data_IF_116520793191
#
_entry.id   IF_116520793191
#
_cell.length_a   1.000
_cell.length_b   1.000
_cell.length_c   1.000
_cell.angle_alpha   90.00
_cell.angle_beta   90.00
_cell.angle_gamma   90.00
#
_symmetry.space_group_name_H-M   'P 1'
#
loop_
_entity.id
_entity.type
_entity.pdbx_description
1 polymer ?
#
# COMPACT_ATOMS: atom_id res chain seq x y z
N UNK A 1 20.15 0.71 -2.69
CA UNK A 1 19.95 2.26 -3.13
C UNK A 1 21.12 2.51 -2.19
N UNK A 2 21.85 3.54 -3.45
CA UNK A 2 23.24 4.20 -2.81
C UNK A 2 22.74 5.27 -1.73
N UNK A 3 23.78 5.14 -1.06
CA UNK A 3 23.75 5.96 0.35
C UNK A 3 24.51 7.29 0.41
N UNK A 4 24.79 7.26 -1.61
CA UNK A 4 25.03 8.63 -1.76
C UNK A 4 24.18 9.78 -1.86
N UNK A 5 23.64 10.14 -0.72
CA UNK A 5 23.38 11.60 -0.47
C UNK A 5 24.01 12.58 -1.84
N UNK A 6 23.89 13.46 -2.35
CA UNK A 6 24.64 14.27 -3.52
C UNK A 6 25.86 14.93 -2.68
N UNK A 7 26.49 13.68 -3.65
CA UNK A 7 28.04 14.21 -3.25
C UNK A 7 29.04 15.06 -3.91
N UNK A 8 28.57 16.67 -3.43
CA UNK A 8 28.94 17.55 -3.90
C UNK A 8 30.22 17.83 -3.82
N UNK A 9 30.78 17.45 -4.89
CA UNK A 9 32.39 17.68 -5.33
C UNK A 9 32.28 19.50 -5.50
N UNK A 10 32.92 19.89 -5.08
CA UNK A 10 33.72 20.93 -4.83
C UNK A 10 34.81 21.18 -5.64
N UNK A 11 35.01 22.04 -6.53
CA UNK A 11 36.27 22.19 -7.56
C UNK A 11 37.15 22.61 -6.84
N UNK A 12 38.11 21.94 -6.12
CA UNK A 12 39.33 22.57 -5.50
C UNK A 12 40.65 22.33 -5.91
N UNK A 13 40.99 23.66 -6.37
CA UNK A 13 42.90 23.97 -7.07
C UNK A 13 43.56 23.45 -5.80
N UNK A 14 44.65 22.31 -6.17
CA UNK A 14 45.64 21.90 -5.80
C UNK A 14 46.58 23.06 -4.75
N UNK A 15 46.55 23.71 -3.37
CA UNK A 15 47.24 23.92 -2.37
C UNK A 15 46.29 25.48 -2.46
N UNK A 16 45.36 25.67 -2.33
CA UNK A 16 44.20 26.87 -2.27
C UNK A 16 44.03 26.57 -0.64
N UNK A 17 43.13 27.32 -0.17
CA UNK A 17 42.89 27.35 1.50
C UNK A 17 41.18 28.06 1.30
N UNK A 18 40.77 26.54 1.72
CA UNK A 18 38.74 26.78 1.43
C UNK A 18 38.56 27.28 2.49
N UNK A 19 37.58 28.11 2.08
CA UNK A 19 36.75 28.98 3.54
C UNK A 19 35.62 28.58 3.35
N UNK A 20 34.80 28.53 4.27
CA UNK A 20 33.41 27.99 4.76
C UNK A 20 32.91 29.53 5.57
N UNK A 21 31.79 29.47 5.21
CA UNK A 21 30.49 30.66 5.56
C UNK A 21 29.49 29.83 5.87
N UNK A 22 28.64 29.90 6.90
CA UNK A 22 27.52 30.18 6.91
C UNK A 22 26.33 31.02 6.28
N UNK A 23 25.65 31.05 5.14
CA UNK A 23 24.50 32.49 4.89
C UNK A 23 23.10 32.16 5.50
N UNK A 24 22.55 33.05 4.90
CA UNK A 24 21.49 33.11 5.56
C UNK A 24 20.33 31.95 5.38
N UNK A 25 20.02 30.99 6.23
CA UNK A 25 19.03 30.43 6.81
C UNK A 25 19.99 28.53 6.42
N UNK A 26 19.80 28.41 5.51
CA UNK A 26 19.84 26.88 5.25
C UNK A 26 21.45 26.82 4.17
N UNK A 27 22.19 27.97 3.61
CA UNK A 27 22.97 28.04 3.17
C UNK A 27 24.80 27.57 3.74
N UNK A 28 25.48 27.21 3.01
CA UNK A 28 26.76 27.09 3.13
C UNK A 28 27.22 27.76 2.04
N UNK A 29 28.10 28.55 2.13
CA UNK A 29 29.44 29.32 1.31
C UNK A 29 30.54 28.90 1.05
N UNK A 30 30.84 27.84 -0.03
CA UNK A 30 32.32 27.85 -0.24
C UNK A 30 33.43 29.00 -0.97
N UNK A 31 34.14 29.48 -0.13
CA UNK A 31 35.28 29.95 -0.93
C UNK A 31 36.13 29.30 -1.28
N UNK A 32 36.82 28.98 -2.42
CA UNK A 32 38.43 29.12 -2.90
C UNK A 32 39.63 29.92 -3.06
N UNK A 33 40.32 30.39 -2.08
CA UNK A 33 40.81 31.36 -2.01
C UNK A 33 42.29 30.78 -2.14
N UNK A 34 42.75 31.52 -3.03
CA UNK A 34 44.17 31.53 -3.61
C UNK A 34 45.52 31.26 -2.20
N UNK A 35 46.36 30.94 -2.50
CA UNK A 35 47.16 30.52 -0.83
C UNK A 35 48.14 32.12 -1.49
N UNK A 36 48.42 32.75 -0.64
CA UNK A 36 49.00 34.08 -1.33
C UNK A 36 50.20 33.84 -0.78
N UNK A 37 51.07 33.05 -0.22
CA UNK A 37 52.54 33.05 -0.28
C UNK A 37 52.74 31.31 -1.44
N UNK A 38 52.34 31.10 -1.82
CA UNK A 38 52.65 30.46 -3.37
C UNK A 38 52.22 30.34 -4.56
N UNK A 39 51.48 31.53 -4.65
CA UNK A 39 49.90 31.93 -5.63
C UNK A 39 49.39 30.38 -6.39
N UNK A 40 49.22 29.63 -5.63
CA UNK A 40 48.51 28.58 -6.27
C UNK A 40 47.50 28.03 -5.87
N UNK A 41 46.35 27.83 -6.54
CA UNK A 41 45.08 27.87 -5.92
C UNK A 41 43.92 28.11 -7.26
N UNK A 42 42.81 28.51 -7.35
CA UNK A 42 41.93 28.80 -8.34
C UNK A 42 41.93 30.37 -9.03
N UNK A 43 41.56 30.38 -10.49
CA UNK A 43 42.35 32.08 -11.00
C UNK A 43 40.80 33.18 -10.58
N UNK A 44 40.53 33.08 -9.58
CA UNK A 44 39.28 33.49 -9.20
C UNK A 44 38.39 33.43 -8.11
N UNK A 45 38.19 33.32 -7.12
CA UNK A 45 37.57 33.08 -6.22
C UNK A 45 36.28 32.63 -6.60
N UNK A 46 35.98 31.13 -6.42
CA UNK A 46 34.79 30.32 -7.01
C UNK A 46 33.95 30.48 -5.84
N UNK A 47 33.04 31.43 -5.59
CA UNK A 47 31.96 31.18 -4.29
C UNK A 47 30.95 30.07 -5.37
N UNK A 48 31.14 28.84 -4.60
CA UNK A 48 30.34 27.96 -4.83
C UNK A 48 28.81 27.73 -3.18
N UNK A 49 27.91 27.82 -3.63
CA UNK A 49 26.93 27.97 -2.76
C UNK A 49 26.15 26.62 -2.40
N UNK A 50 26.02 26.28 -1.34
CA UNK A 50 25.24 24.88 -1.19
C UNK A 50 24.15 25.31 -0.11
N UNK A 51 22.81 24.97 -1.04
CA UNK A 51 21.70 25.18 -0.38
C UNK A 51 21.18 23.78 0.54
N UNK A 52 21.24 23.32 1.64
CA UNK A 52 20.54 22.27 1.95
C UNK A 52 19.10 22.18 2.38
N UNK A 53 18.10 21.50 2.69
CA UNK A 53 16.92 21.69 3.32
C UNK A 53 15.92 22.97 2.50
N UNK A 54 16.06 22.95 1.27
CA UNK A 54 14.83 23.65 0.72
C UNK A 54 13.76 22.43 1.01
N UNK A 55 12.60 23.20 1.53
CA UNK A 55 11.68 23.00 1.73
C UNK A 55 10.74 22.79 0.51
N UNK A 56 10.28 21.46 -0.44
CA UNK A 56 9.30 21.40 -1.25
C UNK A 56 8.45 22.36 -1.56
N UNK A 57 7.87 22.69 -2.56
CA UNK A 57 6.63 22.81 -2.93
C UNK A 57 5.49 22.72 -1.77
N UNK A 58 5.35 21.32 -2.11
CA UNK A 58 4.33 20.54 -1.41
C UNK A 58 4.51 20.69 0.22
N UNK A 59 5.81 20.51 1.16
CA UNK A 59 5.79 21.13 1.98
C UNK A 59 5.32 21.70 2.67
N UNK A 60 5.80 22.55 1.89
CA UNK A 60 4.98 24.74 2.57
C UNK A 60 3.57 24.22 2.16
N UNK A 61 3.00 23.99 1.46
CA UNK A 61 1.64 23.69 0.91
C UNK A 61 0.88 22.99 2.28
N UNK A 62 1.38 21.88 2.34
CA UNK A 62 1.02 21.00 3.98
C UNK A 62 1.02 21.55 5.09
N UNK A 63 2.32 22.32 4.79
CA UNK A 63 2.27 23.07 6.67
C UNK A 63 1.77 24.33 6.55
N UNK A 64 1.28 25.07 5.20
CA UNK A 64 0.41 26.05 5.40
C UNK A 64 -1.14 26.37 5.82
N UNK A 65 -1.42 24.65 5.19
CA UNK A 65 -2.44 23.92 5.24
C UNK A 65 -3.09 23.71 6.60
N UNK A 66 -1.98 23.09 7.01
CA UNK A 66 -2.68 21.84 8.63
C UNK A 66 -2.00 23.18 9.78
N UNK A 67 -1.54 24.48 9.25
CA UNK A 67 -1.00 24.79 10.53
C UNK A 67 -2.17 25.19 11.88
N UNK A 68 -3.12 25.10 11.45
CA UNK A 68 -4.23 25.48 12.68
C UNK A 68 -4.38 24.74 13.05
N UNK A 69 -4.73 23.16 12.89
CA UNK A 69 -4.50 21.82 13.37
C UNK A 69 -3.41 21.79 14.32
N UNK A 70 -1.92 21.83 13.82
CA UNK A 70 -0.48 21.67 14.14
C UNK A 70 -1.08 22.40 15.37
N UNK A 71 -1.10 23.23 15.76
CA UNK A 71 -0.87 25.02 16.71
C UNK A 71 -1.84 23.83 17.74
N UNK A 72 -3.27 23.80 17.20
CA UNK A 72 -4.10 22.92 18.45
C UNK A 72 -3.56 22.07 19.06
N UNK A 73 -2.91 20.69 18.37
CA UNK A 73 -1.92 19.94 18.97
C UNK A 73 -1.27 20.00 19.60
N UNK A 74 -0.67 21.13 19.69
CA UNK A 74 0.77 21.96 20.54
C UNK A 74 0.27 22.40 21.17
N UNK A 75 -0.82 23.31 21.75
CA UNK A 75 -1.25 24.24 22.57
C UNK A 75 -1.79 23.28 23.56
N UNK A 76 -2.30 22.27 23.50
CA UNK A 76 -2.82 20.77 23.80
C UNK A 76 -2.21 20.34 24.96
N UNK A 77 -1.01 19.95 24.14
CA UNK A 77 0.28 19.11 24.11
C UNK A 77 1.23 20.11 26.01
N UNK A 78 1.14 21.42 25.58
CA UNK A 78 1.98 22.22 26.44
C UNK A 78 0.72 22.05 27.74
N UNK A 79 -0.52 22.09 27.33
CA UNK A 79 -1.12 22.05 28.74
C UNK A 79 -1.19 21.02 29.28
N UNK A 80 -0.39 19.78 28.76
CA UNK A 80 -0.60 18.43 29.43
C UNK A 80 -1.54 17.80 29.37
N UNK A 81 -2.65 18.68 28.44
CA UNK A 81 -3.84 17.43 28.68
C UNK A 81 -3.30 16.16 27.52
N UNK A 82 -3.69 14.79 28.03
CA UNK A 82 -3.67 13.70 27.40
C UNK A 82 -5.15 13.00 27.41
N UNK A 83 -6.08 14.00 27.09
CA UNK A 83 -7.26 13.08 27.31
C UNK A 83 -7.87 12.96 25.74
N UNK A 84 -8.97 12.04 25.72
CA UNK A 84 -10.01 12.17 24.89
C UNK A 84 -10.06 13.41 23.35
N UNK A 85 -9.79 14.37 24.20
CA UNK A 85 -10.12 15.97 23.43
C UNK A 85 -8.85 15.98 22.53
N UNK A 86 -7.68 15.72 23.22
CA UNK A 86 -6.23 15.44 22.60
C UNK A 86 -6.23 14.79 21.59
N UNK A 87 -6.40 13.50 21.68
CA UNK A 87 -6.29 12.45 20.98
C UNK A 87 -6.92 13.07 20.00
N UNK A 88 -8.39 13.62 19.64
CA UNK A 88 -9.57 13.53 18.81
C UNK A 88 -8.16 15.00 18.17
N UNK A 89 -7.91 15.66 18.62
CA UNK A 89 -7.11 16.84 17.52
C UNK A 89 -5.71 16.40 16.93
N UNK A 90 -5.14 15.77 17.47
CA UNK A 90 -4.21 14.58 17.44
C UNK A 90 -4.35 13.67 15.65
N UNK A 91 -5.95 13.54 15.43
CA UNK A 91 -6.62 12.34 14.32
C UNK A 91 -6.80 13.31 13.93
N UNK A 92 -7.89 14.95 13.90
CA UNK A 92 -7.63 16.08 12.92
C UNK A 92 -6.63 16.17 12.07
N UNK A 93 -5.71 16.32 12.82
CA UNK A 93 -4.48 16.69 12.73
C UNK A 93 -3.81 15.46 11.58
N UNK A 94 -3.38 14.69 11.84
CA UNK A 94 -3.28 13.33 10.84
C UNK A 94 -3.76 13.18 9.97
N UNK A 95 -5.59 13.45 9.77
CA UNK A 95 -6.43 13.32 8.63
C UNK A 95 -6.15 14.35 7.60
N UNK A 96 -6.32 15.76 7.88
CA UNK A 96 -6.02 17.03 7.41
C UNK A 96 -4.75 16.91 6.60
N UNK A 97 -3.43 16.21 7.29
CA UNK A 97 -2.09 16.12 6.49
C UNK A 97 -2.25 14.75 5.27
N UNK A 98 -2.93 13.91 5.92
CA UNK A 98 -3.30 13.21 4.68
C UNK A 98 -3.75 13.20 3.71
N UNK A 99 -5.06 14.19 3.92
CA UNK A 99 -6.15 15.20 2.95
C UNK A 99 -4.68 15.39 1.77
N UNK A 100 -3.68 16.13 2.34
CA UNK A 100 -2.72 17.34 1.81
C UNK A 100 -1.27 16.48 0.66
N UNK A 101 -1.36 15.14 1.41
CA UNK A 101 -0.12 14.81 0.77
C UNK A 101 -0.69 13.75 -0.30
N UNK A 102 -2.02 13.23 -0.40
CA UNK A 102 -3.25 12.56 -1.52
C UNK A 102 -3.32 13.25 -2.49
N UNK A 103 -3.34 14.88 -2.28
CA UNK A 103 -4.33 15.67 -2.84
C UNK A 103 -2.70 16.38 -4.13
N UNK A 104 -1.29 16.13 -3.21
CA UNK A 104 -0.12 16.52 -3.92
C UNK A 104 0.67 14.98 -4.50
N UNK A 105 0.02 14.24 -4.13
CA UNK A 105 0.51 12.60 -4.76
C UNK A 105 0.79 12.81 -6.37
N UNK A 106 0.05 13.30 -7.79
CA UNK A 106 0.63 13.83 -8.50
C UNK A 106 1.52 14.45 -9.10
N UNK A 107 1.85 15.31 -8.30
CA UNK A 107 2.50 16.45 -8.53
C UNK A 107 3.80 16.43 -9.01
N UNK A 108 4.43 16.26 -10.26
CA UNK A 108 5.61 15.64 -11.09
C UNK A 108 6.90 16.46 -10.84
N UNK A 109 6.70 18.04 -10.19
CA UNK A 109 7.53 18.51 -9.29
C UNK A 109 8.59 17.83 -8.43
N UNK A 110 7.96 16.88 -7.20
CA UNK A 110 8.24 16.42 -6.31
C UNK A 110 9.11 14.78 -6.50
N UNK A 111 8.98 14.46 -7.56
CA UNK A 111 10.07 13.21 -7.85
C UNK A 111 9.55 12.38 -7.10
N UNK A 112 8.11 11.94 -6.53
CA UNK A 112 7.79 11.05 -5.77
C UNK A 112 8.00 10.69 -4.44
N UNK A 113 8.44 11.63 -4.17
CA UNK A 113 8.64 11.86 -2.51
C UNK A 113 7.34 11.77 -2.04
N UNK A 114 6.41 12.72 -2.00
CA UNK A 114 5.27 13.21 -1.88
C UNK A 114 4.03 12.06 -1.53
N UNK A 115 4.84 10.78 -2.99
CA UNK A 115 3.95 9.39 -2.79
C UNK A 115 4.44 8.51 -1.26
N UNK A 116 5.39 8.37 -1.48
CA UNK A 116 6.14 7.53 -0.29
C UNK A 116 6.39 7.88 1.00
N UNK A 117 5.60 9.29 1.31
CA UNK A 117 5.50 10.16 2.03
C UNK A 117 3.99 9.66 2.59
N UNK A 118 2.88 10.11 1.98
CA UNK A 118 1.71 9.90 1.59
C UNK A 118 1.53 8.19 2.47
N UNK A 119 2.29 7.38 1.38
CA UNK A 119 2.55 5.86 2.39
C UNK A 119 2.38 6.04 3.44
N UNK A 120 3.64 5.84 3.80
CA UNK A 120 4.11 6.35 5.16
C UNK A 120 3.17 6.93 6.49
N UNK A 121 3.06 8.19 6.07
CA UNK A 121 2.32 8.71 7.28
C UNK A 121 1.10 8.22 7.30
N UNK A 122 0.18 7.07 6.24
CA UNK A 122 -0.89 7.01 6.51
C UNK A 122 -0.85 5.56 7.17
N UNK A 123 0.34 4.72 7.09
CA UNK A 123 0.35 3.45 8.09
C UNK A 123 0.60 3.90 9.48
N UNK A 124 1.57 5.27 9.99
CA UNK A 124 1.61 6.03 11.09
C UNK A 124 0.10 6.27 11.92
N UNK A 125 -0.54 6.93 10.72
CA UNK A 125 -1.97 7.12 11.17
C UNK A 125 -2.49 5.92 11.69
N UNK A 126 -2.85 5.02 10.73
CA UNK A 126 -3.55 3.76 11.35
C UNK A 126 -3.24 3.24 12.57
N UNK A 127 -1.80 3.20 12.75
CA UNK A 127 -1.24 1.97 13.87
C UNK A 127 -0.96 3.12 15.02
N UNK A 128 -0.69 4.23 14.91
CA UNK A 128 -0.64 4.99 16.51
C UNK A 128 -1.72 5.72 16.54
N UNK A 129 -2.58 6.07 15.92
CA UNK A 129 -3.89 6.85 15.93
C UNK A 129 -5.06 5.88 15.79
N UNK A 130 -5.44 5.45 14.97
CA UNK A 130 -6.93 5.08 15.00
C UNK A 130 -6.72 3.95 15.34
N UNK A 131 -5.42 3.22 15.50
CA UNK A 131 -6.16 1.34 16.02
C UNK A 131 -6.49 1.76 17.69
N UNK A 132 -5.43 2.40 18.66
CA UNK A 132 -6.02 2.55 20.41
C UNK A 132 -7.05 3.40 20.38
N UNK A 133 -7.80 3.55 19.34
CA UNK A 133 -9.70 4.01 19.27
C UNK A 133 -10.25 3.41 18.64
N UNK A 134 -10.15 2.22 17.59
CA UNK A 134 -10.80 1.43 17.26
C UNK A 134 -10.63 0.20 17.57
N UNK A 135 -11.96 -0.89 17.75
CA UNK A 135 -11.95 -2.11 17.94
C UNK A 135 -11.55 -2.97 16.93
N UNK A 136 -11.04 -1.93 15.67
CA UNK A 136 -10.62 -2.11 13.96
C UNK A 136 -10.43 -3.61 13.64
N UNK A 137 -10.66 -4.01 12.33
CA UNK A 137 -9.90 -4.43 11.72
C UNK A 137 -8.94 -4.45 11.13
N UNK A 138 -7.65 -4.26 11.61
CA UNK A 138 -6.01 -3.90 11.42
C UNK A 138 -5.88 -4.40 10.01
N UNK A 139 -6.28 -5.74 9.54
CA UNK A 139 -6.04 -5.99 8.31
C UNK A 139 -6.39 -5.45 6.98
N UNK A 140 -7.98 -5.39 7.41
CA UNK A 140 -8.51 -4.50 6.56
C UNK A 140 -8.21 -2.95 6.10
N UNK A 141 -7.83 -2.32 7.25
CA UNK A 141 -6.74 -1.22 7.03
C UNK A 141 -5.87 -1.39 6.45
N UNK A 142 -5.09 -2.52 6.23
CA UNK A 142 -3.71 -2.90 5.63
C UNK A 142 -4.17 -3.03 3.96
N UNK A 143 -5.33 -3.92 3.82
CA UNK A 143 -5.41 -4.11 2.49
C UNK A 143 -5.93 -2.93 2.07
N UNK A 144 -6.99 -2.09 2.77
CA UNK A 144 -7.30 -0.28 1.70
C UNK A 144 -6.22 0.29 1.36
N UNK A 145 -4.96 0.33 2.54
CA UNK A 145 -3.87 2.03 2.45
C UNK A 145 -3.18 0.68 1.02
N UNK A 146 -3.15 -0.76 1.08
CA UNK A 146 -1.92 -1.27 -0.20
C UNK A 146 -2.72 -1.13 -1.37
N UNK A 147 -4.46 -0.71 -1.06
CA UNK A 147 -4.86 -0.58 -2.41
C UNK A 147 -4.75 1.11 -2.73
N UNK A 148 -4.60 1.60 -1.95
CA UNK A 148 -3.90 3.02 -2.22
C UNK A 148 -3.14 3.39 -2.98
N UNK A 149 -1.76 2.64 -2.19
CA UNK A 149 -0.52 3.19 -2.42
C UNK A 149 -0.18 1.99 -2.86
N UNK A 150 -0.18 1.21 -3.69
CA UNK A 150 0.42 0.36 -4.83
C UNK A 150 0.89 0.53 -5.42
N UNK A 151 0.11 1.62 -6.41
CA UNK A 151 0.65 1.62 -7.74
C UNK A 151 1.99 3.05 -7.41
N UNK A 152 1.91 3.48 -6.31
CA UNK A 152 2.78 4.78 -6.00
C UNK A 152 4.43 3.65 -5.69
N UNK A 153 3.84 2.60 -4.65
CA UNK A 153 5.25 2.00 -4.32
C UNK A 153 6.26 0.92 -5.65
N UNK A 154 5.17 0.44 -6.59
CA UNK A 154 5.37 -0.14 -7.86
C UNK A 154 6.37 1.32 -8.63
N UNK A 155 6.08 2.11 -8.38
CA UNK A 155 6.43 3.24 -9.69
C UNK A 155 8.31 3.93 -8.58
N UNK A 156 8.15 3.78 -7.66
CA UNK A 156 9.42 4.13 -6.63
C UNK A 156 10.15 2.59 -7.20
N UNK A 157 9.66 1.21 -7.37
CA UNK A 157 10.51 0.49 -7.54
C UNK A 157 10.46 0.33 -8.79
N UNK A 158 10.30 1.39 -9.61
CA UNK A 158 10.25 0.72 -11.25
C UNK A 158 9.79 -0.20 -11.66
N UNK A 159 8.35 -0.96 -11.11
CA UNK A 159 7.49 -1.73 -11.17
C UNK A 159 6.56 -1.05 -12.24
N UNK A 160 6.10 -2.00 -13.37
CA UNK A 160 5.08 -1.66 -13.56
C UNK A 160 3.64 -1.89 -12.64
N UNK A 161 3.10 -0.37 -12.24
CA UNK A 161 2.03 -0.32 -11.52
C UNK A 161 0.42 -1.31 -11.82
N UNK A 162 -0.26 -2.04 -11.48
CA UNK A 162 -1.74 -2.46 -11.48
C UNK A 162 -2.83 -1.39 -12.31
N UNK A 163 -2.79 -0.12 -11.68
CA UNK A 163 -3.48 0.12 -12.50
C UNK A 163 -3.35 0.74 -14.05
N UNK A 164 -1.94 0.90 -14.03
CA UNK A 164 -1.38 1.36 -15.59
C UNK A 164 -1.27 0.11 -16.80
N UNK A 165 -1.66 -1.42 -16.43
CA UNK A 165 -1.94 -2.42 -16.76
C UNK A 165 -2.91 -2.78 -16.86
N UNK A 166 -3.99 -2.74 -16.33
CA UNK A 166 -5.25 -2.56 -16.18
C UNK A 166 -5.68 -1.76 -17.36
N UNK A 167 -5.31 -0.72 -17.50
CA UNK A 167 -5.45 0.59 -18.74
C UNK A 167 -5.04 -0.28 -19.84
N UNK A 168 -4.36 -0.52 -19.84
CA UNK A 168 -3.00 -1.30 -21.14
C UNK A 168 -4.39 -2.08 -21.95
N UNK A 169 -5.18 -3.19 -20.89
CA UNK A 169 -5.68 -4.66 -21.07
C UNK A 169 -6.87 -4.24 -21.84
N UNK A 170 -7.80 -3.22 -20.92
CA UNK A 170 -9.28 -2.94 -21.25
C UNK A 170 -9.05 -1.79 -22.60
N UNK A 171 -7.64 -1.25 -22.88
CA UNK A 171 -7.74 -0.67 -24.31
C UNK A 171 -7.60 -1.41 -25.59
N UNK A 172 -7.49 -2.99 -24.89
CA UNK A 172 -7.10 -3.51 -26.16
C UNK A 172 -8.71 -4.55 -26.23
N UNK A 173 -8.43 -4.66 -27.98
CA UNK A 173 -10.19 -5.20 -28.47
C UNK A 173 -9.86 -6.79 -28.44
N UNK A 174 -8.91 -7.20 -27.30
CA UNK A 174 -8.80 -9.26 -27.65
C UNK A 174 -8.18 -8.86 -25.98
N UNK A 175 -8.88 -8.41 -24.78
CA UNK A 175 -8.12 -8.55 -23.73
C UNK A 175 -8.24 -9.97 -23.39
N UNK A 176 -8.64 -10.25 -23.03
CA UNK A 176 -8.56 -11.83 -22.75
C UNK A 176 -7.75 -12.32 -23.83
N UNK A 177 -7.88 -12.11 -24.66
CA UNK A 177 -6.37 -12.77 -25.58
C UNK A 177 -5.03 -12.55 -24.94
N UNK A 178 -4.89 -11.35 -24.46
CA UNK A 178 -3.48 -11.10 -23.88
C UNK A 178 -2.73 -12.05 -22.52
N UNK A 179 -1.47 -12.32 -22.67
CA UNK A 179 -0.88 -13.07 -21.47
C UNK A 179 -1.23 -13.20 -20.22
N UNK A 180 -1.24 -11.78 -19.82
CA UNK A 180 -1.21 -11.06 -18.55
C UNK A 180 -2.86 -11.06 -18.32
N UNK A 181 -3.20 -10.89 -19.08
CA UNK A 181 -4.99 -11.11 -18.72
C UNK A 181 -5.77 -11.67 -17.36
N UNK A 182 -5.36 -12.93 -17.44
CA UNK A 182 -5.94 -14.34 -16.29
C UNK A 182 -5.24 -13.73 -14.68
N UNK A 183 -3.48 -13.82 -15.23
CA UNK A 183 -2.48 -13.25 -14.10
C UNK A 183 -3.15 -12.19 -13.46
N UNK A 184 -3.03 -10.80 -14.20
CA UNK A 184 -3.78 -9.05 -13.17
C UNK A 184 -4.83 -9.97 -12.75
N UNK A 185 -6.07 -10.49 -13.82
CA UNK A 185 -7.21 -10.44 -12.82
C UNK A 185 -7.23 -11.29 -11.54
N UNK A 186 -6.77 -12.64 -11.25
CA UNK A 186 -6.43 -13.29 -10.28
C UNK A 186 -5.49 -12.05 -9.14
N UNK A 187 -4.77 -11.52 -9.59
CA UNK A 187 -3.86 -10.56 -8.42
C UNK A 187 -4.52 -9.36 -8.49
N UNK A 188 -5.49 -8.41 -9.21
CA UNK A 188 -6.59 -7.87 -8.49
C UNK A 188 -7.53 -8.18 -7.61
N UNK A 189 -8.16 -10.12 -7.55
CA UNK A 189 -8.98 -10.94 -7.12
C UNK A 189 -7.96 -10.66 -5.48
N UNK A 190 -6.82 -10.92 -5.54
CA UNK A 190 -6.05 -11.87 -4.17
C UNK A 190 -5.99 -10.25 -3.63
N UNK A 191 -5.87 -9.25 -3.83
CA UNK A 191 -5.78 -8.33 -3.16
C UNK A 191 -7.01 -7.52 -3.08
N UNK A 192 -8.31 -8.00 -3.17
CA UNK A 192 -9.69 -7.42 -3.36
C UNK A 192 -9.82 -6.24 -4.07
N UNK A 193 -8.93 -6.16 -5.04
CA UNK A 193 -9.74 -4.66 -5.72
C UNK A 193 -10.58 -5.53 -6.52
N UNK A 194 -12.03 -5.37 -6.10
CA UNK A 194 -12.89 -6.04 -6.76
C UNK A 194 -13.45 -4.55 -8.04
N UNK A 195 -13.35 -3.93 -7.68
CA UNK A 195 -14.25 -2.97 -8.77
C UNK A 195 -13.26 -3.10 -10.33
N UNK A 196 -11.87 -2.95 -9.72
CA UNK A 196 -10.76 -3.52 -11.42
C UNK A 196 -10.86 -4.55 -11.67
N UNK A 197 -11.12 -5.65 -11.07
CA UNK A 197 -11.26 -7.19 -10.88
C UNK A 197 -12.97 -7.34 -12.15
N UNK A 198 -13.84 -6.31 -11.68
CA UNK A 198 -15.39 -6.56 -12.36
C UNK A 198 -14.58 -6.00 -13.83
N UNK A 199 -14.21 -4.41 -14.24
CA UNK A 199 -13.90 -3.81 -15.25
C UNK A 199 -13.19 -4.98 -15.91
N UNK A 200 -12.06 -6.03 -15.48
CA UNK A 200 -11.10 -6.13 -16.47
C UNK A 200 -11.97 -7.36 -16.82
N UNK A 201 -12.75 -7.95 -15.72
CA UNK A 201 -13.72 -8.95 -16.47
C UNK A 201 -14.75 -8.49 -17.75
N UNK A 202 -15.94 -7.30 -17.68
CA UNK A 202 -16.32 -6.78 -18.25
C UNK A 202 -15.72 -6.34 -19.93
N UNK A 203 -14.40 -6.44 -19.94
CA UNK A 203 -13.58 -6.13 -21.08
C UNK A 203 -13.63 -7.93 -21.99
N UNK A 204 -13.91 -8.83 -21.14
CA UNK A 204 -13.89 -10.22 -21.42
C UNK A 204 -14.21 -10.71 -23.20
N UNK A 205 -13.99 -11.12 -24.11
CA UNK A 205 -14.82 -11.00 -25.95
C UNK A 205 -15.74 -11.33 -25.63
N UNK A 206 -15.80 -12.62 -24.82
CA UNK A 206 -17.01 -13.60 -24.64
C UNK A 206 -18.06 -13.04 -24.21
N UNK A 207 -18.38 -12.02 -23.24
CA UNK A 207 -19.04 -11.11 -22.75
C UNK A 207 -19.71 -9.98 -24.16
N UNK A 208 -18.64 -9.05 -24.73
CA UNK A 208 -18.86 -8.16 -25.82
C UNK A 208 -19.61 -9.34 -27.06
N UNK A 209 -19.67 -10.60 -27.45
CA UNK A 209 -19.49 -11.10 -28.56
C UNK A 209 -20.84 -12.04 -28.15
N UNK A 210 -21.84 -11.38 -27.10
CA UNK A 210 -23.87 -11.51 -27.01
C UNK A 210 -24.18 -11.08 -28.08
N UNK A 211 -24.12 -11.68 -29.48
CA UNK A 211 -25.19 -11.46 -30.64
C UNK A 211 -25.75 -12.18 -31.53
N UNK A 212 -25.18 -13.71 -31.51
CA UNK A 212 -25.61 -14.63 -32.03
C UNK A 212 -24.59 -15.71 -31.67
N UNK A 213 -23.52 -15.55 -31.01
CA UNK A 213 -22.70 -16.79 -30.43
C UNK A 213 -23.25 -17.45 -29.21
N UNK A 214 -24.61 -17.26 -28.85
CA UNK A 214 -25.60 -17.83 -27.70
C UNK A 214 -25.80 -19.10 -27.95
N UNK A 215 -25.89 -19.30 -29.29
CA UNK A 215 -26.49 -20.79 -29.73
C UNK A 215 -25.25 -21.66 -29.42
N UNK A 216 -24.27 -21.75 -29.43
CA UNK A 216 -23.35 -22.71 -29.25
C UNK A 216 -22.86 -22.91 -27.57
N UNK A 217 -23.06 -24.45 -27.11
CA UNK A 217 -23.27 -24.30 -25.45
C UNK A 217 -22.23 -24.79 -24.65
N UNK A 218 -20.84 -24.52 -25.95
CA UNK A 218 -19.84 -24.11 -25.06
C UNK A 218 -19.19 -22.63 -24.53
N UNK A 219 -19.85 -21.88 -25.44
CA UNK A 219 -19.92 -19.88 -25.00
C UNK A 219 -20.78 -19.47 -24.44
N UNK A 220 -21.99 -20.47 -24.09
CA UNK A 220 -22.83 -20.39 -23.59
C UNK A 220 -22.30 -20.55 -22.02
N UNK A 221 -21.57 -22.08 -21.81
CA UNK A 221 -21.23 -22.53 -20.83
C UNK A 221 -20.01 -21.42 -19.98
N UNK A 222 -19.32 -20.68 -20.79
CA UNK A 222 -18.67 -19.29 -20.51
C UNK A 222 -19.00 -18.69 -20.10
N UNK A 223 -19.91 -18.10 -20.56
CA UNK A 223 -20.77 -16.99 -20.26
C UNK A 223 -21.66 -16.92 -18.72
N UNK A 224 -21.97 -17.94 -18.44
CA UNK A 224 -22.36 -18.75 -16.97
C UNK A 224 -21.44 -18.68 -16.35
N UNK A 225 -20.11 -19.21 -16.52
CA UNK A 225 -18.97 -19.67 -15.45
C UNK A 225 -18.57 -17.49 -15.22
N UNK A 226 -18.49 -17.19 -16.42
CA UNK A 226 -18.13 -15.33 -16.10
C UNK A 226 -19.09 -14.72 -15.37
N UNK A 227 -20.39 -14.94 -15.52
CA UNK A 227 -21.65 -14.38 -15.02
C UNK A 227 -21.66 -14.82 -13.20
N UNK A 228 -21.25 -15.96 -13.13
CA UNK A 228 -21.44 -16.71 -11.36
C UNK A 228 -19.88 -15.91 -11.11
N UNK A 229 -19.14 -15.59 -11.35
CA UNK A 229 -17.49 -14.58 -11.13
C UNK A 229 -18.00 -13.33 -10.94
N UNK A 230 -18.42 -12.67 -11.63
CA UNK A 230 -19.34 -11.24 -11.76
C UNK A 230 -19.61 -11.16 -10.92
N UNK A 231 -20.96 -12.17 -10.24
CA UNK A 231 -22.01 -11.96 -8.83
C UNK A 231 -21.12 -12.40 -7.70
N UNK A 232 -20.12 -13.39 -7.69
CA UNK A 232 -19.43 -13.65 -6.99
C UNK A 232 -18.68 -12.08 -6.13
N UNK A 233 -17.85 -11.94 -7.32
CA UNK A 233 -17.03 -10.91 -6.85
C UNK A 233 -17.41 -9.84 -6.38
N UNK A 234 -18.70 -9.13 -6.45
CA UNK A 234 -19.65 -7.97 -6.22
C UNK A 234 -20.54 -8.58 -5.05
N UNK A 235 -20.13 -9.82 -4.58
CA UNK A 235 -20.55 -9.99 -3.61
C UNK A 235 -19.79 -10.45 -2.67
N UNK A 236 -18.50 -10.48 -2.54
CA UNK A 236 -17.56 -10.57 -1.64
C UNK A 236 -17.77 -9.71 -0.32
N UNK A 237 -17.47 -10.82 0.76
CA UNK A 237 -18.04 -10.13 1.77
C UNK A 237 -16.74 -9.41 2.71
N UNK A 238 -16.62 -8.32 3.10
CA UNK A 238 -15.51 -7.35 3.75
C UNK A 238 -15.89 -6.85 4.33
N UNK A 239 -15.33 -6.71 5.98
CA UNK A 239 -15.42 -5.74 6.88
C UNK A 239 -15.20 -4.72 6.86
N UNK A 240 -15.43 -4.04 7.18
CA UNK A 240 -15.65 -2.03 7.18
C UNK A 240 -14.41 -1.73 7.71
N UNK A 241 -13.56 -1.15 6.93
CA UNK A 241 -12.12 -0.71 7.55
C UNK A 241 -12.58 0.66 8.69
N UNK A 242 -11.73 0.74 9.57
CA UNK A 242 -11.49 1.73 10.60
C UNK A 242 -11.57 3.34 10.32
N UNK A 243 -11.18 3.69 9.24
CA UNK A 243 -11.03 4.42 7.86
C UNK A 243 -11.70 4.85 6.92
N UNK A 244 -13.03 5.04 7.26
CA UNK A 244 -14.16 5.03 6.23
C UNK A 244 -14.40 4.20 5.24
N UNK A 245 -16.04 3.90 5.05
CA UNK A 245 -16.29 3.24 3.96
C UNK A 245 -16.37 3.61 2.58
N UNK A 246 -15.87 2.34 1.68
CA UNK A 246 -15.69 2.46 0.42
C UNK A 246 -17.67 1.98 0.24
N UNK A 247 -18.40 3.69 -0.65
CA UNK A 247 -19.48 2.98 -0.82
C UNK A 247 -20.08 2.08 -1.95
N UNK A 248 -18.76 1.88 -2.40
CA UNK A 248 -19.27 0.48 -3.47
C UNK A 248 -19.21 -0.87 -3.19
N UNK A 249 -18.08 -0.81 -1.40
CA UNK A 249 -18.36 -2.37 -1.20
C UNK A 249 -19.41 -2.85 -0.12
N UNK A 250 -19.66 -3.90 -0.42
CA UNK A 250 -20.87 -4.31 0.82
C UNK A 250 -20.44 -4.87 1.71
N UNK A 251 -19.59 -3.97 2.64
CA UNK A 251 -18.63 -3.94 3.84
C UNK A 251 -19.37 -3.90 4.81
N UNK A 252 -19.64 -4.72 5.45
CA UNK A 252 -20.59 -5.43 7.15
C UNK A 252 -19.99 -4.84 8.40
N UNK A 253 -20.89 -4.14 8.76
CA UNK A 253 -20.24 -3.84 10.46
C UNK A 253 -20.39 -4.04 11.89
N UNK A 254 -20.64 -5.33 11.16
CA UNK A 254 -20.99 -7.04 12.43
C UNK A 254 -20.31 -8.16 12.09
N UNK A 255 -19.66 -8.48 12.77
CA UNK A 255 -18.96 -9.27 12.52
C UNK A 255 -19.68 -11.08 12.33
N UNK A 256 -20.67 -10.86 13.29
CA UNK A 256 -21.82 -11.98 12.62
C UNK A 256 -22.45 -11.61 11.49
N UNK A 257 -22.97 -10.92 11.17
CA UNK A 257 -23.07 -10.76 9.65
C UNK A 257 -22.21 -11.04 8.77
N UNK A 258 -21.18 -10.76 8.73
CA UNK A 258 -20.38 -10.99 8.18
C UNK A 258 -19.80 -12.32 8.03
N UNK A 259 -19.54 -13.01 8.73
CA UNK A 259 -19.19 -14.02 9.05
C UNK A 259 -20.22 -15.05 8.41
N UNK A 260 -21.51 -14.83 8.18
CA UNK A 260 -22.40 -15.32 8.27
C UNK A 260 -22.58 -15.19 6.70
N UNK A 261 -22.61 -14.27 6.00
CA UNK A 261 -22.68 -13.99 4.62
C UNK A 261 -20.92 -14.47 3.82
N UNK A 262 -20.04 -14.36 4.69
CA UNK A 262 -18.90 -15.18 4.10
C UNK A 262 -18.60 -16.72 3.64
N UNK A 263 -19.84 -17.12 4.74
CA UNK A 263 -19.98 -18.88 4.97
C UNK A 263 -20.75 -19.25 3.49
N UNK A 264 -21.99 -18.62 3.41
CA UNK A 264 -22.93 -18.75 2.26
C UNK A 264 -21.75 -18.26 0.99
N UNK A 265 -21.17 -17.14 1.17
CA UNK A 265 -20.04 -16.91 -0.45
C UNK A 265 -19.61 -17.62 -0.25
N UNK A 266 -18.86 -18.76 0.26
CA UNK A 266 -17.55 -19.37 0.36
C UNK A 266 -18.76 -20.85 -0.37
N UNK A 267 -19.60 -21.29 0.39
CA UNK A 267 -20.37 -22.36 -0.07
C UNK A 267 -20.87 -22.15 -1.86
N UNK A 268 -21.34 -21.28 -2.03
CA UNK A 268 -21.67 -20.63 -3.64
C UNK A 268 -20.20 -20.71 -4.64
N UNK A 269 -19.38 -20.35 -3.99
CA UNK A 269 -17.95 -20.41 -4.47
C UNK A 269 -17.08 -21.72 -4.68
N UNK A 270 -17.84 -22.54 -3.78
CA UNK A 270 -17.34 -23.65 -3.73
C UNK A 270 -18.16 -24.85 -4.94
N UNK A 271 -19.77 -24.53 -4.61
CA UNK A 271 -20.35 -25.12 -5.62
C UNK A 271 -20.17 -24.97 -7.11
N UNK A 272 -20.14 -23.42 -7.61
CA UNK A 272 -19.34 -23.66 -8.47
C UNK A 272 -18.06 -23.85 -9.25
N UNK A 273 -17.14 -24.06 -7.99
CA UNK A 273 -15.21 -24.94 -8.40
C UNK A 273 -16.15 -26.06 -8.53
N UNK A 274 -16.96 -26.98 -7.79
CA UNK A 274 -17.03 -28.22 -7.81
C UNK A 274 -17.84 -28.62 -9.09
N UNK A 275 -18.47 -27.62 -10.12
CA UNK A 275 -19.07 -28.08 -11.54
C UNK A 275 -18.62 -28.24 -12.80
N UNK A 276 -17.91 -29.59 -12.20
CA UNK A 276 -17.08 -30.14 -13.68
C UNK A 276 -17.55 -30.18 -15.11
N UNK A 277 -18.84 -30.22 -15.42
CA UNK A 277 -19.54 -30.94 -16.42
C UNK A 277 -19.54 -28.88 -17.08
N UNK A 278 -19.96 -28.11 -15.93
CA UNK A 278 -19.45 -26.67 -17.16
C UNK A 278 -18.53 -26.58 -17.42
N UNK A 279 -17.41 -26.37 -16.59
CA UNK A 279 -16.00 -26.49 -16.68
C UNK A 279 -15.86 -27.10 -18.26
N UNK A 280 -15.63 -28.56 -18.67
CA UNK A 280 -15.84 -29.28 -19.46
C UNK A 280 -16.14 -28.48 -20.51
N UNK A 281 -17.42 -28.34 -20.74
CA UNK A 281 -18.35 -27.66 -21.30
C UNK A 281 -17.60 -26.17 -22.06
N UNK A 282 -17.42 -25.13 -21.50
CA UNK A 282 -16.59 -24.39 -21.48
C UNK A 282 -15.18 -24.65 -22.05
N UNK A 283 -14.53 -25.44 -21.37
CA UNK A 283 -13.65 -25.63 -21.65
C UNK A 283 -13.04 -26.08 -23.69
N UNK A 284 -13.92 -26.91 -24.20
CA UNK A 284 -14.14 -27.32 -24.93
C UNK A 284 -15.02 -25.88 -26.30
N UNK A 285 -14.67 -24.75 -25.71
CA UNK A 285 -14.97 -23.55 -26.66
C UNK A 285 -13.68 -22.83 -26.04
N UNK A 286 -13.11 -22.38 -24.74
CA UNK A 286 -11.97 -22.12 -24.05
C UNK A 286 -11.04 -22.45 -23.36
N UNK A 287 -10.30 -23.62 -23.50
CA UNK A 287 -9.27 -24.20 -22.13
C UNK A 287 -9.38 -22.79 -21.57
N UNK A 288 -8.88 -21.75 -21.56
CA UNK A 288 -7.88 -20.72 -21.68
C UNK A 288 -9.33 -20.04 -20.37
N UNK A 289 -10.23 -19.87 -20.94
CA UNK A 289 -11.32 -19.05 -20.09
C UNK A 289 -11.92 -20.28 -18.97
N UNK A 290 -11.68 -21.29 -19.19
CA UNK A 290 -12.26 -22.17 -17.88
C UNK A 290 -10.82 -22.27 -17.14
N UNK A 291 -9.80 -22.25 -17.92
CA UNK A 291 -8.35 -22.79 -16.78
C UNK A 291 -8.46 -21.12 -16.04
N UNK A 292 -8.73 -20.10 -16.35
CA UNK A 292 -8.84 -19.14 -15.82
C UNK A 292 -9.75 -18.50 -14.97
N UNK A 293 -10.62 -19.26 -15.25
CA UNK A 293 -11.87 -19.16 -14.08
C UNK A 293 -11.40 -19.79 -12.97
N UNK A 294 -11.18 -21.09 -13.26
CA UNK A 294 -10.85 -21.88 -11.79
C UNK A 294 -9.59 -21.09 -11.11
N UNK A 295 -8.19 -20.88 -11.78
CA UNK A 295 -7.54 -20.12 -10.64
C UNK A 295 -8.10 -18.87 -10.15
N UNK A 296 -9.15 -18.05 -10.66
CA UNK A 296 -9.67 -17.10 -10.00
C UNK A 296 -10.66 -17.93 -8.69
N UNK A 297 -11.05 -19.01 -8.76
CA UNK A 297 -11.74 -19.60 -7.87
C UNK A 297 -10.96 -19.92 -6.41
N UNK A 298 -10.10 -20.75 -7.29
CA UNK A 298 -8.99 -20.59 -5.93
C UNK A 298 -8.59 -19.85 -5.41
N UNK A 299 -7.83 -18.82 -5.96
CA UNK A 299 -8.18 -17.58 -5.24
C UNK A 299 -8.84 -16.73 -4.17
N UNK A 300 -10.44 -16.89 -4.75
CA UNK A 300 -11.96 -16.61 -4.04
C UNK A 300 -11.98 -17.55 -2.73
N UNK A 301 -11.57 -19.00 -2.80
CA UNK A 301 -11.54 -20.01 -2.39
C UNK A 301 -10.00 -20.01 -1.01
N UNK A 302 -9.41 -19.38 -1.35
CA UNK A 302 -8.21 -19.17 0.13
C UNK A 302 -7.47 -20.11 0.25
N UNK A 303 -7.27 -20.47 -1.60
CA UNK A 303 -6.11 -21.64 -1.81
C UNK A 303 -4.70 -20.97 -1.61
N UNK A 304 -3.61 -21.27 -0.64
CA UNK A 304 -2.45 -20.97 -0.31
C UNK A 304 -1.71 -20.75 -1.53
N UNK A 305 -1.84 -21.86 -2.44
CA UNK A 305 -0.53 -21.98 -3.58
C UNK A 305 -1.03 -21.30 -4.82
N UNK A 306 -2.92 -21.10 -4.91
CA UNK A 306 -3.37 -19.97 -5.76
C UNK A 306 -2.78 -18.37 -5.26
N UNK A 307 -3.04 -18.11 -4.03
CA UNK A 307 -2.60 -16.80 -3.58
C UNK A 307 -1.25 -16.20 -3.63
N UNK A 308 -0.23 -17.10 -3.44
CA UNK A 308 1.00 -17.27 -3.81
C UNK A 308 1.52 -17.10 -5.19
N UNK A 309 0.80 -17.65 -5.97
CA UNK A 309 1.10 -17.56 -7.06
C UNK A 309 0.34 -16.53 -7.96
N UNK A 310 -0.61 -15.74 -7.52
CA UNK A 310 -1.60 -14.34 -7.80
C UNK A 310 -0.68 -12.98 -7.07
N UNK A 311 0.37 -13.13 -6.36
CA UNK A 311 0.94 -11.86 -5.55
C UNK A 311 2.30 -11.90 -6.50
N UNK A 312 2.90 -10.74 -6.12
CA UNK A 312 4.20 -10.58 -6.57
C UNK A 312 5.56 -10.56 -5.67
N UNK A 313 4.97 -9.97 -4.00
CA UNK A 313 5.72 -9.83 -3.16
C UNK A 313 4.73 -10.08 -1.61
N UNK A 314 5.61 -10.26 -0.73
CA UNK A 314 5.07 -10.64 0.43
C UNK A 314 4.11 -9.89 1.19
N UNK A 315 4.34 -8.87 1.02
CA UNK A 315 3.34 -7.29 1.53
C UNK A 315 1.93 -7.55 0.69
N UNK A 316 1.62 -7.89 -1.06
CA UNK A 316 0.59 -8.71 -1.63
C UNK A 316 0.00 -9.62 -1.00
N UNK A 317 1.00 -10.50 -0.73
CA UNK A 317 0.70 -11.92 0.12
C UNK A 317 -0.12 -11.80 1.28
N UNK A 318 0.15 -11.26 2.07
CA UNK A 318 -0.13 -11.02 3.51
C UNK A 318 -1.68 -10.03 3.16
N UNK A 319 -1.64 -9.36 2.17
CA UNK A 319 -2.81 -8.53 1.79
C UNK A 319 -4.10 -9.86 1.19
N UNK A 320 -3.62 -10.95 0.21
CA UNK A 320 -4.25 -11.23 0.26
C UNK A 320 -4.68 -12.72 1.10
N UNK A 321 -3.85 -13.19 1.74
CA UNK A 321 -4.45 -13.95 2.83
C UNK A 321 -5.06 -13.42 3.66
N UNK A 322 -5.28 -11.83 4.25
CA UNK A 322 -5.90 -11.38 4.81
C UNK A 322 -8.01 -11.60 4.14
N UNK A 323 -7.86 -11.28 3.08
CA UNK A 323 -9.08 -11.19 2.13
C UNK A 323 -9.68 -11.99 2.31
N UNK A 324 -9.02 -13.26 1.65
CA UNK A 324 -9.31 -14.71 1.25
C UNK A 324 -9.57 -15.66 2.39
N UNK A 325 -8.42 -15.84 3.62
CA UNK A 325 -8.44 -16.55 4.75
C UNK A 325 -8.85 -16.21 5.72
N UNK A 326 -9.69 -17.10 6.57
CA UNK A 326 -10.15 -16.98 8.03
C UNK A 326 -9.09 -16.86 8.80
N UNK A 327 -9.03 -16.14 9.22
CA UNK A 327 -8.20 -16.10 10.73
C UNK A 327 -8.88 -16.06 12.19
N UNK A 328 -8.50 -17.35 12.54
CA UNK A 328 -9.17 -17.46 14.03
C UNK A 328 -8.47 -18.71 14.75
N UNK A 329 -8.09 -18.90 15.99
CA UNK A 329 -8.48 -20.08 16.52
C UNK A 329 -7.44 -21.25 16.19
N UNK A 330 -6.23 -21.61 15.60
CA UNK A 330 -5.53 -22.80 15.39
C UNK A 330 -4.48 -22.99 16.87
N UNK A 331 -4.87 -22.74 18.18
CA UNK A 331 -4.25 -23.01 19.42
C UNK A 331 -4.51 -23.08 20.45
N UNK A 332 -5.67 -23.51 20.72
CA UNK A 332 -6.40 -24.33 21.88
C UNK A 332 -7.14 -25.43 21.58
N UNK A 333 -6.36 -26.74 21.65
CA UNK A 333 -7.35 -28.37 21.43
C UNK A 333 -8.39 -28.11 21.77
N UNK A 334 -9.71 -28.68 20.79
CA UNK A 334 -10.61 -29.62 21.00
C UNK A 334 -11.86 -28.16 20.67
N UNK A 335 -12.86 -28.94 19.52
CA UNK A 335 -14.08 -28.54 19.11
C UNK A 335 -14.18 -27.18 18.45
N UNK A 336 -14.84 -27.93 17.21
CA UNK A 336 -14.91 -26.63 16.12
C UNK A 336 -15.97 -25.43 16.11
N UNK A 337 -15.12 -24.42 16.44
CA UNK A 337 -15.40 -23.05 16.62
C UNK A 337 -15.23 -22.15 15.27
N UNK A 338 -16.20 -21.59 14.35
CA UNK A 338 -15.45 -20.58 13.30
C UNK A 338 -14.67 -19.15 14.17
N UNK A 339 -13.15 -19.40 13.30
CA UNK A 339 -12.31 -18.11 13.74
C UNK A 339 -12.64 -17.13 12.95
N UNK A 340 -13.27 -15.98 14.15
CA UNK A 340 -13.76 -15.11 13.67
C UNK A 340 -12.77 -14.01 12.70
N UNK A 341 -12.34 -13.26 11.48
CA UNK A 341 -11.85 -12.69 10.90
C UNK A 341 -11.51 -11.10 10.80
N UNK A 342 -11.35 -10.93 12.97
CA UNK A 342 -10.81 -9.02 12.74
C UNK A 342 -8.84 -9.98 13.00
N UNK A 343 -8.29 -9.10 12.52
CA UNK A 343 -7.17 -9.51 12.66
C UNK A 343 -6.78 -8.38 13.59
N UNK A 344 -6.05 -8.77 14.28
CA UNK A 344 -5.03 -7.21 15.35
C UNK A 344 -3.54 -7.38 15.38
N UNK A 345 -3.28 -6.32 15.80
CA UNK A 345 -1.52 -6.39 15.54
C UNK A 345 -0.58 -7.29 15.73
N UNK A 346 -0.87 -8.37 16.46
CA UNK A 346 -0.24 -9.38 17.05
C UNK A 346 -0.07 -10.44 15.95
N UNK A 347 -1.83 -10.38 15.16
CA UNK A 347 -2.10 -11.52 14.43
C UNK A 347 -1.45 -11.17 13.60
N UNK A 348 -1.88 -9.92 13.07
CA UNK A 348 -0.56 -9.41 11.98
C UNK A 348 0.60 -9.51 11.69
N UNK A 349 1.19 -9.00 12.35
CA UNK A 349 2.72 -9.40 13.20
C UNK A 349 2.60 -11.02 11.98
N UNK A 350 2.14 -11.89 13.02
CA UNK A 350 2.28 -13.32 12.92
C UNK A 350 2.35 -14.03 11.44
N UNK A 351 0.99 -12.83 10.11
CA UNK A 351 0.76 -13.47 9.53
C UNK A 351 2.11 -13.11 8.22
N UNK A 352 2.51 -11.83 8.90
CA UNK A 352 3.62 -11.40 8.15
C UNK A 352 4.98 -11.81 7.88
N UNK A 353 5.19 -12.56 9.19
CA UNK A 353 5.86 -13.69 9.34
C UNK A 353 6.44 -14.59 8.70
N UNK A 354 5.03 -15.13 8.74
CA UNK A 354 4.51 -16.79 8.51
C UNK A 354 4.49 -16.35 6.58
N UNK A 355 4.23 -15.63 6.01
CA UNK A 355 3.56 -14.98 4.50
C UNK A 355 5.64 -14.76 4.25
N UNK A 356 6.20 -14.13 4.55
CA UNK A 356 7.79 -13.89 4.38
C UNK A 356 8.29 -15.29 4.46
N UNK A 357 8.11 -15.94 5.20
CA UNK A 357 9.34 -17.26 5.76
C UNK A 357 8.73 -17.72 4.43
N UNK A 358 7.42 -18.18 3.97
CA UNK A 358 6.60 -18.64 3.06
C UNK A 358 7.32 -18.76 1.54
N UNK A 359 7.78 -17.40 0.99
CA UNK A 359 8.65 -17.20 -0.28
C UNK A 359 9.97 -17.40 -0.17
N UNK A 360 10.09 -17.52 -1.38
CA UNK A 360 11.86 -18.07 -1.50
C UNK A 360 12.49 -16.34 -1.02
N UNK A 361 13.42 -16.00 -0.90
CA UNK A 361 14.22 -14.51 -1.06
C UNK A 361 14.11 -13.85 -2.30
N UNK A 362 13.44 -13.09 -1.93
CA UNK A 362 13.53 -11.69 -2.92
C UNK A 362 14.55 -11.05 -3.14
N UNK A 363 14.95 -10.68 -4.36
CA UNK A 363 16.08 -9.54 -4.49
C UNK A 363 15.87 -8.53 -3.72
N UNK A 364 16.88 -7.76 -3.24
CA UNK A 364 16.37 -7.04 -1.85
C UNK A 364 16.09 -5.67 -2.43
N UNK A 365 14.92 -5.77 -2.48
CA UNK A 365 13.90 -4.24 -2.40
C UNK A 365 14.21 -3.85 -1.20
N UNK A 366 14.73 -2.36 -1.26
CA UNK A 366 15.31 -1.69 0.21
C UNK A 366 14.05 -1.23 0.59
N UNK A 367 12.70 -1.20 -0.58
CA UNK A 367 11.41 -0.14 0.37
C UNK A 367 10.93 -1.59 1.13
N UNK A 368 10.82 -2.78 0.20
CA UNK A 368 10.35 -3.47 1.41
C UNK A 368 10.72 -3.69 2.58
N UNK A 369 11.69 -4.12 2.44
CA UNK A 369 12.70 -4.30 3.87
C UNK A 369 12.17 -3.32 4.80
N UNK A 370 12.32 -1.89 4.12
CA UNK A 370 11.33 -0.75 5.48
C UNK A 370 10.59 -0.58 5.72
N UNK A 371 9.50 -1.22 4.67
CA UNK A 371 8.20 -1.48 5.19
C UNK A 371 8.15 -2.67 5.87
N UNK A 372 9.36 -3.41 5.61
CA UNK A 372 9.08 -4.65 6.37
C UNK A 372 9.41 -4.36 8.22
N UNK A 373 10.43 -3.59 8.32
CA UNK A 373 10.86 -2.87 9.55
C UNK A 373 9.83 -2.28 10.44
N UNK A 374 9.41 -1.46 9.85
CA UNK A 374 8.61 -0.37 9.85
C UNK A 374 7.06 -0.96 10.30
N UNK A 375 6.69 -1.89 9.84
CA UNK A 375 5.33 -3.11 9.99
C UNK A 375 5.60 -3.49 11.01
N UNK A 376 6.61 -3.99 11.34
CA UNK A 376 7.21 -5.02 12.32
C UNK A 376 7.47 -4.26 13.67
N UNK A 377 7.98 -3.10 13.77
CA UNK A 377 8.04 -1.89 15.18
C UNK A 377 6.15 -1.68 15.26
N UNK A 378 5.46 -1.04 14.30
CA UNK A 378 3.99 -0.51 14.53
C UNK A 378 3.32 -1.62 15.33
N UNK A 379 3.79 -2.94 14.63
CA UNK A 379 2.82 -3.94 15.25
C UNK A 379 3.01 -4.28 17.02
N UNK A 380 4.74 -4.27 17.28
CA UNK A 380 4.86 -4.45 18.65
C UNK A 380 4.55 -3.39 19.38
N UNK A 381 4.12 -2.45 18.80
CA UNK A 381 3.79 -0.71 19.65
C UNK A 381 5.05 -0.13 19.97
N UNK A 382 6.24 -0.68 19.58
CA UNK A 382 7.20 0.15 19.61
C UNK A 382 8.02 1.84 19.07
N UNK A 383 7.00 2.43 19.58
CA UNK A 383 7.69 3.86 18.73
C UNK A 383 8.95 4.23 18.91
N UNK A 384 9.82 3.86 20.03
CA UNK A 384 10.93 4.10 19.42
C UNK A 384 11.78 3.30 18.19
N UNK A 385 11.74 1.88 17.77
CA UNK A 385 12.01 0.86 16.50
C UNK A 385 11.35 1.96 15.66
N UNK A 386 10.08 2.94 15.64
CA UNK A 386 9.30 3.26 14.24
C UNK A 386 10.71 4.31 13.96
N UNK A 387 10.99 5.28 14.95
CA UNK A 387 11.54 6.13 14.77
C UNK A 387 13.33 6.06 14.47
N UNK A 388 13.33 5.17 14.79
CA UNK A 388 14.80 4.66 14.63
C UNK A 388 14.81 4.00 12.82
N UNK A 389 13.74 3.18 12.26
CA UNK A 389 13.27 2.70 11.08
C UNK A 389 13.74 4.18 10.12
N UNK A 390 12.32 5.32 11.03
CA UNK A 390 12.49 6.35 9.54
C UNK A 390 13.81 7.07 9.25
N UNK A 391 14.50 7.34 10.44
CA UNK A 391 15.35 7.91 10.54
C UNK A 391 16.32 7.08 9.90
N UNK A 392 16.46 6.26 10.32
CA UNK A 392 17.99 5.48 9.42
C UNK A 392 18.11 5.29 7.87
N UNK A 393 16.77 4.81 7.49
CA UNK A 393 16.28 4.60 6.42
C UNK A 393 16.74 5.70 5.20
N UNK A 394 17.13 6.94 5.26
CA UNK A 394 17.14 7.68 4.27
C UNK A 394 15.96 8.17 3.44
N UNK A 395 14.91 7.98 3.78
CA UNK A 395 14.06 8.15 3.39
C UNK A 395 13.22 9.24 3.81
N UNK A 396 13.19 8.96 5.07
CA UNK A 396 12.00 9.99 5.64
C UNK A 396 12.19 10.78 5.56
N UNK A 397 11.91 12.31 4.73
CA UNK A 397 12.30 13.50 4.54
C UNK A 397 12.35 14.35 6.78
N UNK A 398 13.15 15.24 6.36
CA UNK A 398 12.72 15.57 8.43
C UNK A 398 11.72 16.44 8.14
N UNK A 399 10.61 16.74 7.01
CA UNK A 399 9.42 17.33 7.93
C UNK A 399 8.50 16.04 8.21
N UNK A 400 8.69 14.90 7.34
CA UNK A 400 7.91 13.27 8.19
C UNK A 400 8.86 13.21 9.71
N UNK A 401 9.73 13.25 9.92
CA UNK A 401 10.42 13.00 11.14
C UNK A 401 10.03 13.93 11.97
N UNK A 402 9.51 15.12 11.67
CA UNK A 402 9.13 16.44 12.74
C UNK A 402 7.50 15.94 13.30
N UNK A 403 6.80 15.60 11.75
CA UNK A 403 5.58 15.39 12.26
C UNK A 403 5.44 14.39 13.13
N UNK A 404 5.59 13.06 12.56
CA UNK A 404 5.32 11.73 12.66
C UNK A 404 5.42 11.58 14.82
N UNK A 405 6.33 12.46 15.18
CA UNK A 405 6.76 12.37 16.74
C UNK A 405 5.43 12.99 17.38
N UNK A 406 4.51 13.77 16.62
CA UNK A 406 3.04 14.51 17.29
C UNK A 406 2.30 13.02 17.43
N UNK A 407 2.68 12.47 16.62
CA UNK A 407 1.53 10.69 16.28
C UNK A 407 2.01 9.69 17.74
N UNK A 408 3.21 9.59 17.54
CA UNK A 408 3.98 8.96 18.60
C UNK A 408 3.78 9.52 19.63
N UNK A 409 3.68 10.89 19.62
CA UNK A 409 3.81 11.39 21.14
C UNK A 409 2.46 11.06 22.03
N UNK A 410 1.33 10.80 20.83
CA UNK A 410 -0.05 10.76 21.44
C UNK A 410 -0.13 9.29 21.30
N UNK A 411 0.20 8.27 21.02
CA UNK A 411 0.12 6.84 21.42
C UNK A 411 0.01 6.69 23.46
N UNK A 412 -0.86 5.98 23.19
CA UNK A 412 -1.20 5.38 24.62
C UNK A 412 0.00 4.38 24.73
N UNK A 413 1.16 4.47 25.41
CA UNK A 413 2.22 3.39 25.93
C UNK A 413 1.60 2.42 27.00
#
# INVERSE_FOLDING_TARGET
MSSDGPAFTAPISRGSRLHFSWGLGTELRLLDIQNPATQQGGDGGQLMQVSWGQVSSSHRIISFATAEQYAEVQRSRLSGARDDAHLARVASYARAVREQLMSLRDDPDDGGYSQLEAALWQLLEVFLVDLPRHEGNLGEDLVAWLGAHADALAGITEQQGISSRLEELCGSPSAAAQPDYWPLLTRLVALGRTREALQLLDCHEAKQAAGGALQQPGIRAQLELLDCLHVLLKRLPRLAPSAGRDPTSRAYGSLAEYSTAREVWLREAGDIAAAEELFTVAGAASRRTAEGVRAVLRVLLGDPAALRAATSDWLEGAAAEIVHRQYGSAAAGGGGGGGCGIVGGNQLRALLCDVRASREPEEASGLLDLLWSLLEALCEADVAGVVSVLSTSGVASPWLMAHCMELAAAYPG
#
